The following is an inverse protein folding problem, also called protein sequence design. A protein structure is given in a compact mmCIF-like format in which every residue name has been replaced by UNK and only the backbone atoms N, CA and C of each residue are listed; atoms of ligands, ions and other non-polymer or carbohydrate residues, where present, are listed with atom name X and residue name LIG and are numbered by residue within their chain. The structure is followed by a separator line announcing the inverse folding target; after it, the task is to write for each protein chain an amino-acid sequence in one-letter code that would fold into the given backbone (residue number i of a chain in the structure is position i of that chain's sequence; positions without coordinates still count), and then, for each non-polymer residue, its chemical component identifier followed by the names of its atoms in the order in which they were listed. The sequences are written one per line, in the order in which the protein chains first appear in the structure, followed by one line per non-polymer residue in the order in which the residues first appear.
data_IF_443656357572
#
_entry.id   IF_443656357572
#
_cell.length_a   1.000
_cell.length_b   1.000
_cell.length_c   1.000
_cell.angle_alpha   90.00
_cell.angle_beta   90.00
_cell.angle_gamma   90.00
#
_symmetry.space_group_name_H-M   'P 1'
#
loop_
_entity.id
_entity.type
_entity.pdbx_description
1 polymer ?
#
# COMPACT_ATOMS: atom_id res chain seq x y z
N UNK A 1 -6.60 124.69 65.62
CA UNK A 1 -6.61 124.25 64.43
C UNK A 1 -6.77 123.19 63.94
N UNK A 2 -7.37 122.31 63.39
CA UNK A 2 -7.62 121.04 63.44
C UNK A 2 -6.65 120.98 62.34
N UNK A 3 -7.01 118.98 62.38
CA UNK A 3 -6.33 117.86 60.81
C UNK A 3 -4.93 117.52 61.00
N UNK A 4 -4.67 116.41 61.08
CA UNK A 4 -5.29 115.23 60.61
C UNK A 4 -4.86 114.00 60.65
N UNK A 5 -5.52 112.98 60.52
CA UNK A 5 -5.39 111.77 61.04
C UNK A 5 -4.13 111.08 60.52
N UNK A 6 -3.09 110.29 61.09
CA UNK A 6 -2.83 108.75 60.65
C UNK A 6 -2.26 107.78 61.47
N UNK A 7 -3.92 106.74 61.20
CA UNK A 7 -3.61 105.52 61.60
C UNK A 7 -2.25 104.59 61.51
N UNK A 8 -1.53 104.26 62.37
CA UNK A 8 -0.35 102.80 62.61
C UNK A 8 -1.61 101.90 63.51
N UNK A 9 -2.46 101.73 62.30
CA UNK A 9 -3.22 100.08 63.05
C UNK A 9 -3.44 98.91 61.96
N UNK A 10 -2.95 99.14 60.40
CA UNK A 10 -3.62 98.19 59.89
C UNK A 10 -2.46 97.05 59.33
N UNK A 11 -1.34 97.15 60.00
CA UNK A 11 -0.09 96.20 59.45
C UNK A 11 -0.42 94.95 60.47
N UNK A 12 -0.27 94.79 61.43
CA UNK A 12 -0.93 93.70 62.95
C UNK A 12 -2.32 92.80 62.18
N UNK A 13 -2.90 93.87 61.32
CA UNK A 13 -4.24 93.40 60.75
C UNK A 13 -4.21 92.40 60.03
N UNK A 14 -3.41 92.91 58.82
CA UNK A 14 -2.87 92.68 57.56
C UNK A 14 -2.16 91.10 57.67
N UNK A 15 -0.89 91.20 58.71
CA UNK A 15 -0.23 90.06 59.20
C UNK A 15 -1.21 88.93 60.02
N UNK A 16 -2.38 89.05 60.74
CA UNK A 16 -2.76 88.60 61.25
C UNK A 16 -3.65 87.59 59.83
N UNK A 17 -4.31 88.07 59.27
CA UNK A 17 -4.90 87.80 57.52
C UNK A 17 -4.11 87.01 57.03
N UNK A 18 -2.46 87.39 56.77
CA UNK A 18 -1.71 86.50 55.76
C UNK A 18 -1.18 85.17 56.88
N UNK A 19 -1.49 85.33 57.86
CA UNK A 19 -0.97 84.43 58.92
C UNK A 19 -2.06 83.19 58.81
N UNK A 20 -3.69 83.75 59.08
CA UNK A 20 -4.78 83.11 59.37
C UNK A 20 -5.21 81.92 57.66
N UNK A 21 -4.69 82.98 56.40
CA UNK A 21 -4.87 82.36 54.97
C UNK A 21 -3.25 81.45 54.75
N UNK A 22 -2.30 81.52 55.47
CA UNK A 22 -1.32 80.18 55.11
C UNK A 22 -1.88 79.56 56.19
N UNK A 23 -2.52 79.19 57.43
CA UNK A 23 -2.81 78.13 58.21
C UNK A 23 -3.93 77.82 57.59
N UNK A 24 -5.07 78.41 56.58
CA UNK A 24 -5.82 77.52 56.06
C UNK A 24 -5.05 77.13 54.87
N UNK A 25 -4.50 77.71 54.29
CA UNK A 25 -3.67 76.95 52.89
C UNK A 25 -3.30 75.94 53.25
N UNK A 26 -2.36 75.69 54.34
CA UNK A 26 -1.10 74.79 55.07
C UNK A 26 -2.72 73.42 55.26
N UNK A 27 -3.80 73.67 55.95
CA UNK A 27 -4.74 72.69 56.50
C UNK A 27 -4.98 72.29 55.10
N UNK A 28 -5.36 72.96 54.15
CA UNK A 28 -6.10 72.35 52.52
C UNK A 28 -5.02 71.11 52.30
N UNK A 29 -3.32 71.72 52.09
CA UNK A 29 -2.87 70.89 51.52
C UNK A 29 -2.14 69.33 52.07
N UNK A 30 -2.45 69.85 53.58
CA UNK A 30 -2.28 68.36 54.31
C UNK A 30 -3.48 67.80 54.07
N UNK A 31 -4.24 68.17 54.15
CA UNK A 31 -5.62 67.12 54.08
C UNK A 31 -5.36 66.63 52.44
N UNK A 32 -5.13 66.99 51.68
CA UNK A 32 -5.18 67.08 49.88
C UNK A 32 -3.53 66.14 49.98
N UNK A 33 -2.73 66.24 50.66
CA UNK A 33 -1.38 65.15 51.07
C UNK A 33 -2.12 63.82 51.34
N UNK A 34 -2.58 64.09 52.54
CA UNK A 34 -3.13 62.71 53.15
C UNK A 34 -4.54 62.05 52.29
N UNK A 35 -5.15 62.55 51.42
CA UNK A 35 -5.93 61.97 50.09
C UNK A 35 -4.76 61.90 49.06
N UNK A 36 -4.01 62.35 48.58
CA UNK A 36 -3.14 61.65 47.31
C UNK A 36 -2.45 60.53 48.35
N UNK A 37 -2.19 60.23 49.38
CA UNK A 37 -1.13 59.68 50.05
C UNK A 37 -2.59 58.29 50.00
N UNK A 38 -3.54 58.15 50.75
CA UNK A 38 -4.49 57.09 50.27
C UNK A 38 -4.50 57.04 48.68
N UNK A 39 -4.54 57.68 48.01
CA UNK A 39 -4.75 57.05 46.66
C UNK A 39 -3.50 56.13 46.38
N UNK A 40 -2.37 56.55 46.34
CA UNK A 40 -1.26 56.41 45.94
C UNK A 40 -1.28 54.65 46.47
N UNK A 41 -1.46 54.59 47.62
CA UNK A 41 -1.82 53.19 48.46
C UNK A 41 -2.79 52.70 48.35
N UNK A 42 -3.55 52.89 47.78
CA UNK A 42 -4.78 52.03 46.72
C UNK A 42 -4.51 51.60 45.44
N UNK A 43 -3.88 52.55 44.68
CA UNK A 43 -3.22 52.43 43.58
C UNK A 43 -2.24 51.59 43.64
N UNK A 44 -1.52 51.40 44.79
CA UNK A 44 -0.10 50.37 44.62
C UNK A 44 -1.08 49.08 45.23
N UNK A 45 -1.58 49.12 45.75
CA UNK A 45 -2.13 47.45 46.27
C UNK A 45 -3.18 47.18 44.77
N UNK A 46 -3.89 48.11 44.05
CA UNK A 46 -4.37 47.24 42.83
C UNK A 46 -3.41 46.82 41.74
N UNK A 47 -1.83 47.95 41.69
CA UNK A 47 -0.85 47.48 41.42
C UNK A 47 -0.23 45.93 41.22
N UNK A 48 -0.37 45.83 42.35
CA UNK A 48 0.27 44.52 43.06
C UNK A 48 -0.65 43.13 43.13
N UNK A 49 -1.91 43.42 42.79
CA UNK A 49 -3.30 42.11 42.88
C UNK A 49 -3.16 41.77 41.49
N UNK A 50 -3.01 43.11 40.50
CA UNK A 50 -2.74 43.11 38.74
C UNK A 50 -1.41 42.00 38.92
N UNK A 51 -0.44 42.52 39.44
CA UNK A 51 0.82 42.07 38.77
C UNK A 51 0.86 40.48 39.23
N UNK A 52 0.06 40.42 40.06
CA UNK A 52 0.06 38.66 41.01
C UNK A 52 -0.93 38.05 40.05
N UNK A 53 -1.88 38.58 39.19
CA UNK A 53 -2.72 37.57 38.00
C UNK A 53 -1.84 37.72 37.03
N UNK A 54 -1.12 38.92 36.54
CA UNK A 54 -0.09 38.70 35.18
C UNK A 54 0.57 36.74 36.17
N UNK A 55 1.04 37.14 36.60
CA UNK A 55 2.46 35.84 36.92
C UNK A 55 1.25 34.88 37.17
N UNK A 56 0.15 34.69 37.66
CA UNK A 56 -0.45 33.41 37.47
C UNK A 56 -1.01 32.82 36.05
N UNK A 57 -1.48 33.91 35.61
CA UNK A 57 -1.88 34.00 33.91
C UNK A 57 -0.52 33.22 33.25
N UNK A 58 0.53 34.05 32.95
CA UNK A 58 1.54 33.29 32.35
C UNK A 58 2.37 32.23 32.94
N UNK A 59 2.21 31.34 33.95
CA UNK A 59 2.17 30.36 34.56
C UNK A 59 1.51 29.78 33.66
N UNK A 60 0.14 30.04 33.88
CA UNK A 60 -1.19 28.95 33.04
C UNK A 60 -0.86 28.69 31.57
N UNK A 61 -0.42 30.00 30.95
CA UNK A 61 -0.16 29.73 29.36
C UNK A 61 0.53 28.73 29.33
N UNK A 62 2.32 28.96 29.84
CA UNK A 62 3.09 28.08 29.57
C UNK A 62 3.01 27.25 29.87
N UNK A 63 1.90 26.15 30.69
CA UNK A 63 1.68 25.11 31.01
C UNK A 63 0.80 24.39 29.82
N UNK A 64 -0.32 25.36 29.70
CA UNK A 64 -0.92 25.27 27.88
C UNK A 64 0.04 24.88 26.40
N UNK A 65 0.54 26.16 26.94
CA UNK A 65 1.86 25.84 25.78
C UNK A 65 2.28 24.03 25.52
N UNK A 66 3.36 23.81 26.94
CA UNK A 66 3.45 22.30 26.42
C UNK A 66 2.68 21.20 26.70
N UNK A 67 1.43 21.49 27.24
CA UNK A 67 0.14 20.39 27.24
C UNK A 67 0.09 20.48 25.44
N UNK A 68 0.04 21.59 24.94
CA UNK A 68 -0.75 21.73 23.07
C UNK A 68 0.32 20.87 22.37
N UNK A 69 1.86 21.32 23.07
CA UNK A 69 3.04 20.72 22.31
C UNK A 69 3.29 19.06 22.54
N UNK A 70 3.05 18.33 23.65
CA UNK A 70 2.53 17.46 23.98
C UNK A 70 1.87 16.34 23.22
N UNK A 71 0.29 17.02 22.81
CA UNK A 71 -0.45 16.50 22.22
C UNK A 71 0.18 16.74 20.89
N UNK A 72 0.58 17.85 20.31
CA UNK A 72 1.05 17.39 19.10
C UNK A 72 2.21 16.49 18.87
N UNK A 73 2.65 16.67 19.38
CA UNK A 73 3.73 15.03 19.02
C UNK A 73 3.31 14.44 19.31
N UNK A 74 2.16 13.83 19.93
CA UNK A 74 1.38 12.87 20.20
C UNK A 74 0.87 12.05 18.88
N UNK A 75 -0.23 13.11 18.65
CA UNK A 75 -0.95 13.48 17.59
C UNK A 75 0.24 13.29 16.21
N UNK A 76 1.21 13.42 15.80
CA UNK A 76 1.81 13.06 14.75
C UNK A 76 2.22 11.92 15.29
N UNK A 77 2.37 10.75 16.20
CA UNK A 77 3.09 9.59 16.19
C UNK A 77 2.25 8.60 16.23
N UNK A 78 1.00 9.06 16.36
CA UNK A 78 -0.15 8.39 16.20
C UNK A 78 -0.79 8.28 14.49
N UNK A 79 -0.76 9.56 13.99
CA UNK A 79 -0.85 9.75 12.41
C UNK A 79 0.37 8.90 11.73
N UNK A 80 1.76 8.72 12.03
CA UNK A 80 2.73 7.95 11.70
C UNK A 80 2.25 6.07 11.51
N UNK A 81 2.03 5.98 13.14
CA UNK A 81 1.58 4.77 13.17
C UNK A 81 0.28 4.05 12.46
N UNK A 82 -0.55 4.62 11.93
CA UNK A 82 -2.16 5.05 11.49
C UNK A 82 -0.74 4.59 10.17
N UNK A 83 -0.69 5.21 9.51
CA UNK A 83 0.18 5.40 8.33
C UNK A 83 0.64 4.08 7.85
N UNK A 84 2.07 3.48 8.77
CA UNK A 84 2.32 1.85 8.68
C UNK A 84 1.64 0.64 8.61
N UNK A 85 0.27 1.12 9.89
CA UNK A 85 -1.24 0.34 9.53
C UNK A 85 -1.57 0.44 8.28
N UNK A 86 -1.98 1.04 7.50
CA UNK A 86 -2.28 1.49 6.18
C UNK A 86 -1.79 0.19 5.00
N UNK A 87 -0.49 0.84 5.40
CA UNK A 87 0.47 0.08 4.04
C UNK A 87 0.34 -1.47 4.43
N UNK A 88 0.94 -1.82 5.95
CA UNK A 88 0.76 -3.33 5.84
C UNK A 88 -0.71 -3.88 5.41
N UNK A 89 -1.63 -3.22 5.84
CA UNK A 89 -3.02 -3.71 5.61
C UNK A 89 -2.85 -4.16 4.53
N UNK A 90 -3.06 -3.58 2.89
CA UNK A 90 -2.91 -2.96 2.09
C UNK A 90 -2.39 -4.00 1.49
N UNK A 91 -0.83 -4.28 1.97
CA UNK A 91 0.02 -5.46 1.60
C UNK A 91 -0.31 -7.15 2.02
N UNK A 92 -1.34 -6.91 3.10
CA UNK A 92 -1.59 -8.34 3.44
C UNK A 92 -2.99 -8.64 2.82
N UNK A 93 -3.52 -7.45 2.16
CA UNK A 93 -4.63 -7.57 1.20
C UNK A 93 -4.44 -7.94 -0.02
N UNK A 94 -3.68 -7.63 -0.71
CA UNK A 94 -3.15 -8.23 -1.86
C UNK A 94 -2.19 -9.74 -1.95
N UNK A 95 -2.21 -9.89 -0.46
CA UNK A 95 -1.13 -11.58 -0.43
C UNK A 95 -2.78 -12.31 -0.73
N UNK A 96 -3.63 -11.72 0.47
CA UNK A 96 -4.83 -12.75 -0.09
C UNK A 96 -5.71 -12.80 -0.85
N UNK A 97 -5.49 -11.96 -1.77
CA UNK A 97 -6.20 -11.58 -2.93
C UNK A 97 -5.62 -12.66 -3.89
N UNK A 98 -4.25 -12.77 -3.89
CA UNK A 98 -3.12 -13.33 -4.44
C UNK A 98 -3.49 -15.31 -4.10
N UNK A 99 -3.40 -15.44 -2.95
CA UNK A 99 -3.85 -16.60 -2.49
C UNK A 99 -5.31 -17.09 -2.67
N UNK A 100 -6.41 -16.43 -3.03
CA UNK A 100 -7.61 -16.88 -3.15
C UNK A 100 -7.46 -16.83 -4.36
N UNK A 101 -6.68 -16.16 -5.27
CA UNK A 101 -6.70 -16.56 -6.53
C UNK A 101 -6.13 -17.99 -7.24
N UNK A 102 -5.15 -17.87 -6.49
CA UNK A 102 -3.82 -19.32 -6.97
C UNK A 102 -5.27 -20.70 -6.45
N UNK A 103 -5.92 -20.21 -5.08
CA UNK A 103 -6.89 -21.12 -4.89
C UNK A 103 -7.59 -21.94 -5.86
N UNK A 104 -8.39 -21.10 -6.41
CA UNK A 104 -9.32 -21.32 -7.16
C UNK A 104 -9.02 -21.59 -8.99
N UNK A 105 -7.72 -21.33 -9.04
CA UNK A 105 -7.13 -21.96 -9.97
C UNK A 105 -6.46 -23.32 -9.84
N UNK A 106 -5.94 -23.04 -8.72
CA UNK A 106 -6.01 -25.16 -8.40
C UNK A 106 -6.95 -25.97 -7.95
N UNK A 107 -8.35 -25.36 -7.77
CA UNK A 107 -9.00 -26.52 -7.71
C UNK A 107 -9.92 -26.50 -9.14
N UNK A 108 -9.81 -25.52 -9.99
CA UNK A 108 -10.53 -25.80 -11.40
C UNK A 108 -9.71 -26.75 -12.36
N UNK A 109 -7.80 -26.06 -12.21
CA UNK A 109 -7.54 -27.80 -12.84
C UNK A 109 -7.40 -28.73 -12.38
N UNK A 110 -7.89 -28.69 -11.41
CA UNK A 110 -7.13 -30.45 -10.44
C UNK A 110 -9.12 -31.05 -10.37
N UNK A 111 -9.72 -30.25 -10.63
CA UNK A 111 -11.58 -30.39 -10.63
C UNK A 111 -11.71 -31.57 -11.67
N UNK A 112 -11.14 -31.77 -12.53
CA UNK A 112 -11.14 -33.27 -13.72
C UNK A 112 -9.78 -33.67 -14.32
N UNK A 113 -9.92 -34.78 -14.37
CA UNK A 113 -9.04 -35.70 -15.03
C UNK A 113 -8.85 -36.18 -17.04
N UNK A 114 -9.93 -35.15 -17.52
CA UNK A 114 -9.92 -35.18 -18.80
C UNK A 114 -8.84 -33.94 -19.37
N UNK A 115 -7.84 -34.54 -20.64
CA UNK A 115 -7.29 -33.78 -20.76
C UNK A 115 -7.60 -32.56 -21.40
N UNK A 116 -8.48 -32.27 -22.42
CA UNK A 116 -8.62 -31.36 -23.12
C UNK A 116 -9.40 -30.73 -22.37
N UNK A 117 -10.25 -30.71 -21.15
CA UNK A 117 -10.90 -29.97 -20.23
C UNK A 117 -9.70 -29.51 -19.13
N UNK A 118 -8.77 -29.97 -19.03
CA UNK A 118 -7.40 -29.23 -18.32
C UNK A 118 -6.88 -28.17 -18.91
N UNK A 119 -6.77 -28.46 -20.50
CA UNK A 119 -6.50 -27.36 -21.08
C UNK A 119 -7.36 -26.37 -21.32
N UNK A 120 -8.29 -26.39 -21.29
CA UNK A 120 -9.10 -25.65 -21.77
C UNK A 120 -9.55 -24.65 -20.42
N UNK A 121 -9.68 -24.73 -19.57
CA UNK A 121 -9.32 -24.51 -17.78
C UNK A 121 -7.85 -24.02 -17.89
N UNK A 122 -6.90 -24.24 -18.20
CA UNK A 122 -5.20 -23.61 -18.09
C UNK A 122 -5.86 -22.23 -19.16
N UNK A 123 -5.98 -22.21 -20.32
CA UNK A 123 -6.50 -20.92 -21.08
C UNK A 123 -7.08 -20.32 -20.25
N UNK A 124 -8.56 -20.45 -19.96
CA UNK A 124 -9.81 -19.30 -19.15
C UNK A 124 -8.46 -18.84 -18.14
N UNK A 125 -7.78 -19.50 -17.34
CA UNK A 125 -6.71 -19.00 -15.98
C UNK A 125 -5.72 -18.14 -16.93
N UNK A 126 -5.02 -18.68 -17.55
CA UNK A 126 -4.36 -17.39 -18.71
C UNK A 126 -4.80 -16.17 -19.24
N UNK A 127 -6.02 -15.76 -19.73
CA UNK A 127 -6.67 -15.39 -19.99
C UNK A 127 -6.91 -14.40 -18.98
N UNK A 128 -7.48 -14.58 -17.31
CA UNK A 128 -8.75 -14.43 -16.90
C UNK A 128 -7.81 -13.25 -15.58
N UNK A 129 -6.68 -14.26 -15.29
CA UNK A 129 -6.06 -14.09 -14.14
C UNK A 129 -4.70 -13.07 -14.34
N UNK A 130 -3.99 -13.69 -15.70
CA UNK A 130 -2.89 -13.28 -16.03
C UNK A 130 -2.76 -12.01 -16.90
N UNK A 131 -3.84 -12.10 -17.76
CA UNK A 131 -3.81 -11.30 -19.29
C UNK A 131 -3.45 -11.31 -20.11
N UNK A 132 -3.51 -12.77 -20.46
CA UNK A 132 -2.14 -13.33 -21.06
C UNK A 132 -3.03 -13.38 -22.94
N UNK A 133 -2.59 -12.53 -23.79
CA UNK A 133 -3.81 -12.60 -25.40
C UNK A 133 -3.31 -13.38 -26.46
N UNK A 134 -2.36 -13.53 -26.43
CA UNK A 134 -1.13 -14.27 -26.82
C UNK A 134 -0.33 -15.19 -26.58
N UNK A 135 -0.63 -16.89 -26.56
CA UNK A 135 -0.31 -17.55 -25.75
C UNK A 135 0.00 -19.13 -26.33
N UNK A 136 1.41 -19.43 -26.12
CA UNK A 136 1.45 -21.04 -26.56
C UNK A 136 1.80 -22.20 -24.98
N UNK A 137 0.80 -23.22 -24.79
CA UNK A 137 1.11 -23.67 -23.69
C UNK A 137 2.05 -25.59 -24.99
N UNK A 138 3.12 -26.01 -24.53
CA UNK A 138 4.12 -26.35 -25.21
C UNK A 138 4.58 -27.84 -24.46
N UNK A 139 4.55 -28.83 -25.07
CA UNK A 139 4.80 -29.91 -23.43
C UNK A 139 5.77 -30.91 -24.35
N UNK A 140 7.29 -31.69 -24.15
CA UNK A 140 8.47 -31.92 -24.27
C UNK A 140 8.00 -33.56 -25.06
N UNK A 141 8.28 -33.67 -26.31
CA UNK A 141 8.25 -34.77 -27.14
C UNK A 141 9.72 -35.90 -26.65
N UNK A 142 9.42 -36.74 -25.79
CA UNK A 142 10.97 -37.48 -25.12
C UNK A 142 11.17 -38.20 -26.56
N UNK A 143 10.67 -38.72 -27.47
CA UNK A 143 11.11 -39.71 -28.85
C UNK A 143 12.06 -38.42 -29.30
N UNK A 144 11.55 -37.52 -29.70
CA UNK A 144 12.21 -36.52 -31.07
C UNK A 144 13.12 -35.25 -30.30
N UNK A 145 12.87 -34.79 -28.99
CA UNK A 145 13.60 -34.12 -28.54
C UNK A 145 13.17 -32.59 -28.25
N UNK A 146 12.07 -32.54 -29.09
CA UNK A 146 11.72 -31.40 -29.67
C UNK A 146 10.14 -31.21 -28.64
N UNK A 147 9.58 -29.41 -28.57
CA UNK A 147 8.71 -29.01 -28.25
C UNK A 147 7.60 -29.35 -28.75
N UNK A 148 6.09 -29.41 -28.29
CA UNK A 148 4.91 -29.74 -29.49
C UNK A 148 3.97 -28.80 -28.68
N UNK A 149 3.26 -28.17 -29.46
CA UNK A 149 2.23 -27.13 -28.49
C UNK A 149 1.06 -27.91 -28.80
N UNK A 150 0.71 -27.94 -27.61
CA UNK A 150 -0.73 -28.44 -27.57
C UNK A 150 -2.18 -27.92 -27.16
N UNK A 151 -1.61 -26.00 -26.86
CA UNK A 151 -2.31 -25.29 -26.86
C UNK A 151 -1.79 -24.04 -27.16
N UNK A 152 -2.44 -23.01 -28.09
CA UNK A 152 -2.67 -21.66 -28.80
C UNK A 152 -3.26 -21.07 -28.58
N UNK A 153 -3.34 -20.01 -28.24
CA UNK A 153 -4.42 -18.77 -28.12
C UNK A 153 -4.05 -17.14 -28.77
N UNK A 154 -4.75 -16.72 -29.47
CA UNK A 154 -4.30 -15.37 -30.04
C UNK A 154 -2.81 -15.60 -30.92
N UNK A 155 -2.49 -16.44 -31.55
CA UNK A 155 -1.55 -16.85 -32.27
C UNK A 155 -2.18 -16.97 -33.68
N UNK A 156 -1.17 -16.37 -34.28
CA UNK A 156 -1.29 -16.76 -35.98
C UNK A 156 -1.65 -18.68 -36.46
N UNK A 157 -2.19 -18.90 -38.00
CA UNK A 157 -2.49 -20.35 -37.65
C UNK A 157 -1.04 -20.53 -38.33
N UNK A 158 0.37 -19.63 -38.83
CA UNK A 158 1.29 -20.09 -38.93
C UNK A 158 2.35 -20.58 -37.91
N UNK A 159 1.98 -20.46 -37.23
CA UNK A 159 2.71 -20.55 -35.60
C UNK A 159 3.33 -21.83 -35.91
N UNK A 160 4.16 -22.08 -35.20
CA UNK A 160 4.91 -23.91 -35.46
C UNK A 160 4.16 -24.37 -33.97
N UNK A 161 3.72 -25.90 -35.19
CA UNK A 161 2.91 -26.64 -34.10
C UNK A 161 4.39 -27.36 -33.32
N UNK A 162 5.48 -27.09 -33.73
CA UNK A 162 6.71 -28.02 -33.18
C UNK A 162 7.59 -26.74 -33.23
N UNK A 163 8.66 -26.70 -32.09
CA UNK A 163 10.13 -26.21 -31.86
C UNK A 163 10.91 -27.04 -31.39
N UNK A 164 12.22 -26.69 -31.76
CA UNK A 164 13.12 -27.59 -31.34
C UNK A 164 13.90 -26.70 -30.51
N UNK A 165 14.41 -27.41 -29.77
CA UNK A 165 15.13 -27.22 -28.24
C UNK A 165 16.71 -26.83 -28.91
N UNK A 166 17.30 -26.23 -30.21
CA UNK A 166 18.26 -25.93 -30.89
C UNK A 166 19.14 -24.25 -30.33
N UNK A 167 18.22 -23.55 -29.54
CA UNK A 167 18.43 -21.70 -29.17
C UNK A 167 17.20 -21.61 -28.71
N UNK A 168 16.98 -19.92 -28.41
CA UNK A 168 16.07 -19.19 -28.12
C UNK A 168 15.84 -19.54 -26.09
N UNK A 169 14.79 -18.53 -26.42
CA UNK A 169 14.22 -18.36 -24.85
C UNK A 169 13.82 -19.69 -24.28
N UNK A 170 12.97 -20.08 -25.16
CA UNK A 170 11.48 -21.27 -24.80
C UNK A 170 12.67 -22.67 -24.61
N UNK A 171 14.22 -22.60 -25.41
CA UNK A 171 14.73 -23.64 -25.27
C UNK A 171 15.89 -23.46 -23.65
N UNK A 172 15.82 -22.67 -23.71
CA UNK A 172 16.90 -22.27 -22.25
C UNK A 172 15.48 -22.28 -21.17
N UNK A 173 15.21 -21.88 -21.03
CA UNK A 173 13.44 -22.29 -19.71
C UNK A 173 13.60 -23.60 -19.52
N UNK A 174 13.18 -24.49 -20.83
CA UNK A 174 13.28 -25.75 -20.69
C UNK A 174 14.42 -26.83 -20.04
N UNK A 175 15.48 -26.31 -20.68
CA UNK A 175 17.06 -26.45 -20.03
C UNK A 175 17.30 -26.80 -18.96
N UNK A 176 17.27 -25.24 -18.52
CA UNK A 176 17.40 -24.36 -17.09
C UNK A 176 16.49 -24.97 -15.94
N UNK A 177 15.36 -24.75 -16.34
CA UNK A 177 13.99 -24.83 -15.81
C UNK A 177 13.65 -23.76 -14.67
N UNK A 178 14.18 -22.85 -15.32
CA UNK A 178 14.17 -21.07 -14.83
C UNK A 178 12.99 -20.25 -15.65
N UNK A 179 12.77 -19.68 -15.03
CA UNK A 179 11.29 -18.61 -16.02
C UNK A 179 12.48 -17.22 -16.35
N UNK A 180 11.50 -16.54 -17.62
CA UNK A 180 12.03 -15.89 -18.20
C UNK A 180 11.26 -14.52 -18.41
N UNK A 181 11.25 -13.47 -18.07
CA UNK A 181 10.69 -12.39 -18.07
C UNK A 181 11.42 -10.96 -18.77
N UNK A 182 10.72 -10.60 -20.00
CA UNK A 182 11.17 -9.70 -20.62
C UNK A 182 11.17 -8.37 -20.15
N UNK A 183 12.12 -7.17 -20.45
CA UNK A 183 11.47 -6.10 -19.67
C UNK A 183 10.98 -5.51 -20.38
N UNK A 184 9.07 -5.35 -20.35
CA UNK A 184 8.62 -4.90 -21.16
C UNK A 184 8.32 -3.95 -22.33
N UNK A 185 8.17 -4.33 -23.45
CA UNK A 185 8.43 -3.85 -24.93
C UNK A 185 7.18 -4.46 -25.57
N UNK A 186 5.76 -4.14 -25.84
CA UNK A 186 4.99 -5.14 -26.68
C UNK A 186 5.66 -4.87 -28.21
N UNK A 187 5.67 -6.08 -28.38
CA UNK A 187 6.80 -6.88 -29.66
C UNK A 187 5.73 -6.30 -30.24
N UNK A 188 5.88 -5.85 -31.89
CA UNK A 188 4.90 -5.48 -32.85
C UNK A 188 4.70 -6.97 -33.53
N UNK A 189 5.55 -7.91 -33.49
CA UNK A 189 5.37 -9.41 -34.26
C UNK A 189 5.50 -10.19 -33.19
N UNK A 190 5.01 -11.32 -33.46
CA UNK A 190 5.33 -12.46 -32.81
C UNK A 190 6.60 -13.51 -33.02
N UNK A 191 7.38 -13.39 -32.06
CA UNK A 191 8.66 -14.42 -32.72
C UNK A 191 8.17 -15.06 -31.78
N UNK A 192 8.21 -17.13 -32.47
CA UNK A 192 7.70 -18.12 -31.45
C UNK A 192 9.32 -18.65 -30.43
N UNK A 193 10.11 -18.01 -30.91
CA UNK A 193 11.41 -18.08 -30.04
C UNK A 193 11.83 -17.25 -28.84
N UNK A 194 10.88 -15.97 -28.91
CA UNK A 194 11.53 -14.63 -27.83
C UNK A 194 9.96 -14.20 -27.49
N UNK A 195 9.08 -14.96 -26.53
CA UNK A 195 8.25 -14.82 -25.93
C UNK A 195 8.57 -13.20 -24.74
N UNK A 196 7.54 -12.52 -24.62
CA UNK A 196 7.73 -11.84 -23.32
C UNK A 196 7.89 -12.39 -21.84
N UNK A 197 7.44 -13.58 -21.40
CA UNK A 197 7.75 -14.66 -20.43
C UNK A 197 7.06 -15.92 -21.02
N UNK A 198 8.51 -17.01 -20.07
CA UNK A 198 8.34 -18.11 -20.51
C UNK A 198 8.49 -18.96 -19.48
N UNK A 199 7.72 -19.57 -18.86
CA UNK A 199 7.86 -20.40 -17.38
C UNK A 199 7.58 -21.69 -17.87
N UNK A 200 8.87 -22.63 -17.22
CA UNK A 200 8.41 -24.22 -16.97
C UNK A 200 7.44 -24.76 -16.75
N UNK A 201 6.68 -25.85 -16.91
CA UNK A 201 5.89 -26.52 -16.60
C UNK A 201 6.63 -27.58 -16.02
N UNK A 202 6.74 -27.66 -14.41
CA UNK A 202 7.44 -28.81 -14.01
C UNK A 202 6.92 -29.60 -13.16
N UNK A 203 7.22 -30.78 -12.73
CA UNK A 203 6.73 -31.19 -12.03
C UNK A 203 8.23 -31.30 -10.85
N UNK A 204 8.15 -32.55 -9.76
CA UNK A 204 9.01 -32.46 -8.57
C UNK A 204 10.39 -33.04 -9.11
N UNK A 205 10.20 -33.98 -10.51
CA UNK A 205 11.00 -34.88 -11.10
C UNK A 205 11.73 -33.85 -12.37
N UNK A 206 10.78 -33.24 -12.88
CA UNK A 206 11.89 -33.09 -14.33
C UNK A 206 11.00 -31.84 -14.72
N UNK A 207 11.14 -31.23 -16.17
CA UNK A 207 10.59 -29.96 -16.82
C UNK A 207 9.66 -31.00 -17.80
N UNK A 208 8.76 -30.52 -18.27
CA UNK A 208 7.73 -31.28 -19.13
C UNK A 208 7.21 -30.38 -20.16
N UNK A 209 7.85 -29.27 -20.17
CA UNK A 209 7.21 -28.42 -21.09
C UNK A 209 7.55 -26.88 -20.81
N UNK A 210 6.49 -25.80 -21.16
CA UNK A 210 6.61 -24.64 -21.69
C UNK A 210 5.54 -24.26 -21.60
N UNK A 211 4.87 -23.05 -20.85
CA UNK A 211 4.07 -21.77 -21.19
C UNK A 211 4.66 -20.58 -21.45
N UNK A 212 4.55 -20.29 -22.98
CA UNK A 212 5.03 -19.17 -23.22
C UNK A 212 3.94 -18.06 -23.56
N UNK A 213 4.39 -16.64 -23.24
CA UNK A 213 3.17 -15.78 -23.53
C UNK A 213 3.83 -14.83 -24.11
N UNK A 214 3.14 -13.90 -25.22
CA UNK A 214 4.00 -13.32 -26.55
C UNK A 214 3.45 -11.73 -26.50
N UNK A 215 1.82 -11.60 -26.09
CA UNK A 215 1.26 -10.73 -25.82
C UNK A 215 0.38 -10.57 -24.52
N UNK A 216 0.14 -9.47 -24.10
CA UNK A 216 -0.96 -9.11 -22.87
C UNK A 216 -2.02 -8.31 -22.91
N UNK A 217 -2.97 -8.71 -22.67
CA UNK A 217 -4.66 -7.48 -23.55
C UNK A 217 -4.17 -6.26 -23.05
N UNK A 218 -4.94 -5.85 -24.18
CA UNK A 218 -4.38 -3.70 -23.85
C UNK A 218 -4.64 -3.13 -22.66
N UNK A 219 -5.32 -4.14 -21.46
CA UNK A 219 -5.68 -2.97 -20.25
C UNK A 219 -4.20 -3.17 -19.58
N UNK A 220 -2.97 -4.20 -19.71
CA UNK A 220 -2.07 -4.73 -18.94
C UNK A 220 -0.77 -4.34 -20.11
N UNK A 221 -0.15 -3.43 -19.45
CA UNK A 221 0.98 -2.64 -20.27
C UNK A 221 2.67 -3.63 -19.55
N UNK A 222 2.18 -4.21 -18.46
CA UNK A 222 3.74 -4.46 -18.21
C UNK A 222 3.06 -5.74 -17.12
N UNK A 223 4.30 -7.06 -16.97
CA UNK A 223 4.15 -7.62 -15.91
C UNK A 223 3.80 -6.69 -14.58
N UNK A 224 3.38 -7.18 -13.62
CA UNK A 224 3.56 -6.83 -11.98
C UNK A 224 4.45 -7.55 -11.39
N UNK A 225 5.03 -7.57 -9.77
CA UNK A 225 5.24 -7.87 -9.19
C UNK A 225 5.02 -9.59 -8.78
N UNK A 226 3.62 -9.62 -8.49
CA UNK A 226 2.42 -10.30 -7.84
C UNK A 226 2.54 -11.56 -9.24
N UNK A 227 2.37 -10.94 -10.36
CA UNK A 227 2.51 -11.85 -11.83
C UNK A 227 3.39 -12.84 -12.25
N UNK A 228 4.78 -12.29 -11.64
CA UNK A 228 5.55 -13.22 -11.89
C UNK A 228 5.31 -14.97 -10.77
N UNK A 229 5.32 -14.42 -9.66
CA UNK A 229 4.83 -15.42 -8.75
C UNK A 229 4.12 -15.72 -8.97
N UNK A 230 2.81 -15.43 -9.46
CA UNK A 230 1.48 -16.02 -10.01
C UNK A 230 1.75 -17.43 -11.12
N UNK A 231 2.98 -16.86 -12.06
CA UNK A 231 3.17 -17.97 -13.42
C UNK A 231 3.60 -19.07 -13.11
N UNK A 232 4.48 -18.74 -11.86
CA UNK A 232 5.72 -19.86 -11.62
C UNK A 232 4.97 -21.15 -10.92
N UNK A 233 3.34 -20.46 -10.00
CA UNK A 233 2.72 -21.14 -9.13
C UNK A 233 1.88 -21.81 -10.40
N UNK A 234 1.01 -21.33 -11.38
CA UNK A 234 0.48 -21.41 -12.13
C UNK A 234 1.20 -22.49 -13.00
N UNK A 235 1.83 -22.59 -13.78
CA UNK A 235 2.91 -23.58 -14.40
C UNK A 235 3.08 -24.75 -13.54
N UNK A 236 3.09 -24.53 -12.66
CA UNK A 236 3.47 -26.12 -11.70
C UNK A 236 2.12 -26.65 -11.25
N UNK A 237 1.24 -25.98 -10.81
CA UNK A 237 -0.13 -26.44 -11.02
C UNK A 237 -0.65 -27.07 -12.22
N UNK A 238 -0.72 -26.26 -13.38
CA UNK A 238 -0.90 -27.04 -14.91
C UNK A 238 0.04 -28.30 -14.82
N UNK A 239 1.36 -28.33 -14.84
CA UNK A 239 2.03 -29.29 -15.07
C UNK A 239 1.27 -30.98 -14.20
N UNK A 240 1.27 -30.54 -13.32
CA UNK A 240 0.83 -31.73 -12.21
C UNK A 240 -1.04 -32.01 -12.85
N UNK A 241 -1.80 -31.06 -12.90
CA UNK A 241 -3.06 -31.26 -13.64
C UNK A 241 -2.73 -32.04 -15.04
N UNK A 242 -1.68 -31.54 -16.07
CA UNK A 242 -1.61 -32.29 -17.51
C UNK A 242 -1.04 -33.26 -17.44
N UNK A 243 -0.11 -33.63 -15.97
CA UNK A 243 0.40 -35.11 -15.91
C UNK A 243 -0.69 -36.25 -15.54
N UNK A 244 -1.09 -35.76 -14.52
CA UNK A 244 -2.58 -36.48 -13.86
C UNK A 244 -3.49 -36.86 -14.79
N UNK A 245 -3.68 -35.63 -15.87
CA UNK A 245 -5.01 -36.53 -16.56
C UNK A 245 -4.39 -37.03 -18.10
N UNK A 246 -3.09 -37.11 -18.67
CA UNK A 246 -2.06 -37.93 -19.15
C UNK A 246 -2.11 -39.53 -18.80
N UNK A 247 -1.69 -39.46 -17.69
CA UNK A 247 -1.44 -40.97 -16.79
C UNK A 247 -2.87 -41.26 -16.23
N UNK A 248 -4.08 -40.71 -16.33
CA UNK A 248 -5.62 -41.40 -15.97
C UNK A 248 -5.94 -41.75 -17.53
N UNK A 249 -5.85 -40.85 -19.02
CA UNK A 249 -6.18 -41.37 -19.97
C UNK A 249 -5.49 -42.42 -20.34
N UNK A 250 -4.14 -42.62 -20.02
CA UNK A 250 -3.31 -43.86 -20.43
C UNK A 250 -3.77 -45.17 -19.82
N UNK A 251 -4.12 -44.81 -18.51
CA UNK A 251 -4.81 -46.26 -17.58
C UNK A 251 -5.57 -46.50 -18.00
N UNK A 252 -6.60 -45.95 -18.50
CA UNK A 252 -8.06 -46.54 -18.62
C UNK A 252 -8.14 -46.90 -20.17
N UNK A 253 -7.16 -46.53 -21.25
CA UNK A 253 -6.63 -46.61 -21.82
C UNK A 253 -6.21 -48.53 -21.89
N UNK A 254 -5.72 -48.78 -21.14
CA UNK A 254 -4.78 -50.59 -20.62
C UNK A 254 -5.95 -51.16 -20.44
N UNK A 255 -6.80 -50.30 -19.46
CA UNK A 255 -8.07 -51.52 -18.72
C UNK A 255 -8.67 -51.58 -19.50
N UNK A 256 -9.28 -50.94 -20.98
CA UNK A 256 -10.52 -51.46 -21.93
C UNK A 256 -9.76 -52.18 -22.79
N UNK A 257 -8.30 -52.27 -23.19
CA UNK A 257 -7.58 -52.86 -23.99
C UNK A 257 -7.75 -54.02 -22.95
N UNK A 258 -7.29 -54.44 -21.79
CA UNK A 258 -7.66 -55.83 -20.69
C UNK A 258 -9.00 -56.21 -20.77
N UNK A 259 -9.61 -55.68 -20.47
CA UNK A 259 -11.25 -55.51 -20.85
C UNK A 259 -11.71 -56.57 -22.09
N UNK A 260 -11.26 -55.99 -23.80
CA UNK A 260 -11.50 -56.49 -24.37
C UNK A 260 -11.02 -57.44 -25.03
N UNK A 261 -9.79 -57.47 -24.27
CA UNK A 261 -9.00 -59.12 -24.27
C UNK A 261 -9.40 -60.32 -24.08
N UNK A 262 -10.19 -59.82 -21.95
CA UNK A 262 -10.73 -60.63 -21.79
C UNK A 262 -12.35 -61.21 -22.71
N UNK A 263 -12.99 -60.41 -22.73
CA UNK A 263 -14.19 -60.94 -23.57
C UNK A 263 -13.97 -61.68 -24.88
N UNK A 264 -12.90 -61.54 -25.52
CA UNK A 264 -12.63 -62.13 -26.45
C UNK A 264 -11.75 -63.49 -26.30
N UNK A 265 -11.49 -63.85 -25.27
CA UNK A 265 -10.99 -65.14 -24.88
C UNK A 265 -12.38 -65.68 -24.07
N UNK A 266 -13.24 -65.23 -23.56
CA UNK A 266 -14.49 -65.63 -22.92
C UNK A 266 -15.89 -65.75 -24.00
N UNK A 267 -15.68 -64.97 -25.21
CA UNK A 267 -16.67 -65.22 -26.21
C UNK A 267 -15.87 -66.69 -27.33
N UNK A 268 -14.58 -66.97 -27.15
CA UNK A 268 -14.24 -68.77 -27.77
C UNK A 268 -14.35 -69.61 -27.02
N UNK A 269 -14.88 -69.35 -25.80
CA UNK A 269 -15.06 -71.46 -25.23
C UNK A 269 -17.09 -71.41 -24.91
N UNK A 270 -17.37 -70.21 -25.66
CA UNK A 270 -19.33 -70.84 -25.77
C UNK A 270 -19.33 -71.70 -27.02
#
# INVERSE_FOLDING_TARGET
MDTEERTPVNDGAELLRILQSGREIAERLISENERLNNQVMSLQADYDERARQIESLTGRVGELEQSTQELQQRLGSAEREVQSWIDRFNESEKKNDTLANLYLASFQLHSTLDFDEVISTLKEILINLVGAESFSIMLTDDKRGDLVAIATEGLAESYPTRLSLDGGVVSEVVRNGESFFADSQRATEIDPNRPIACVPLMTKDEVIGALCVYRLLMQKESFSSVDYELFSVLARLAATAIISSRLYAQSEGTLSTIRSFINRIRGKNA
#
